data_IF_502697384643
#
_entry.id   IF_502697384643
#
_cell.length_a   1.000
_cell.length_b   1.000
_cell.length_c   1.000
_cell.angle_alpha   90.00
_cell.angle_beta   90.00
_cell.angle_gamma   90.00
#
_symmetry.space_group_name_H-M   'P 1'
#
loop_
_entity.id
_entity.type
_entity.pdbx_description
1 polymer ?
#
# COMPACT_ATOMS: atom_id res chain seq x y z
N UNK A 1 -17.95 20.49 -0.82
CA UNK A 1 -18.02 20.04 -2.17
C UNK A 1 -16.46 18.63 -2.25
N UNK A 2 -16.89 17.85 -2.89
CA UNK A 2 -16.24 16.74 -3.90
C UNK A 2 -14.69 17.25 -4.48
N UNK A 3 -13.67 16.50 -4.23
CA UNK A 3 -12.51 17.34 -4.30
C UNK A 3 -12.44 17.02 -6.38
N UNK A 4 -12.04 17.67 -7.63
CA UNK A 4 -11.93 17.32 -8.55
C UNK A 4 -11.32 16.31 -9.15
N UNK A 5 -10.42 16.08 -8.40
CA UNK A 5 -9.20 15.12 -9.01
C UNK A 5 -8.26 14.66 -7.84
N UNK A 6 -7.03 13.78 -7.97
CA UNK A 6 -6.04 13.34 -6.83
C UNK A 6 -5.03 14.41 -6.59
N UNK A 7 -4.51 14.63 -7.87
CA UNK A 7 -3.82 16.07 -7.92
C UNK A 7 -3.81 17.08 -7.08
N UNK A 8 -5.70 17.93 -6.50
CA UNK A 8 -5.71 18.37 -5.84
C UNK A 8 -5.83 18.12 -4.53
N UNK A 9 -5.91 16.90 -3.85
CA UNK A 9 -5.94 15.96 -2.98
C UNK A 9 -4.60 16.09 -2.32
N UNK A 10 -3.07 15.46 -3.32
CA UNK A 10 -2.51 15.50 -2.96
C UNK A 10 -1.35 16.45 -2.80
N UNK A 11 -1.73 17.37 -3.77
CA UNK A 11 -0.97 19.08 -3.01
C UNK A 11 -1.68 19.70 -1.90
N UNK A 12 -2.65 19.33 -1.62
CA UNK A 12 -3.64 20.02 -0.22
C UNK A 12 -2.55 18.87 0.63
N UNK A 13 -2.70 17.82 0.59
CA UNK A 13 -2.72 16.36 1.92
C UNK A 13 -0.84 17.44 2.40
N UNK A 14 0.11 17.87 1.32
CA UNK A 14 1.52 17.90 1.53
C UNK A 14 1.61 19.66 1.84
N UNK A 15 0.86 20.23 1.59
CA UNK A 15 0.62 21.81 1.45
C UNK A 15 0.78 21.98 2.93
N UNK A 16 -0.37 20.89 3.90
CA UNK A 16 -1.04 21.13 4.85
C UNK A 16 -0.41 20.21 5.99
N UNK A 17 0.64 19.43 5.78
CA UNK A 17 1.27 18.26 6.93
C UNK A 17 0.14 17.08 6.95
N UNK A 18 -0.72 16.25 5.64
CA UNK A 18 -1.05 15.63 6.18
C UNK A 18 -0.62 13.91 6.12
N UNK A 19 0.85 14.29 4.60
CA UNK A 19 1.79 13.11 4.04
C UNK A 19 2.74 13.32 3.09
N UNK A 20 4.21 13.55 3.55
CA UNK A 20 5.04 13.21 2.55
C UNK A 20 5.84 12.44 2.29
N UNK A 21 5.90 12.45 0.71
CA UNK A 21 7.10 11.46 0.49
C UNK A 21 8.25 11.14 1.32
N UNK A 22 8.20 9.97 2.03
CA UNK A 22 9.34 9.31 2.61
C UNK A 22 10.84 9.72 2.33
N UNK A 23 11.42 10.16 3.10
CA UNK A 23 13.03 10.43 2.81
C UNK A 23 13.30 11.62 1.41
N UNK A 24 12.02 12.78 1.37
CA UNK A 24 11.75 13.39 0.13
C UNK A 24 13.40 14.81 -0.03
N UNK A 25 13.83 14.67 1.26
CA UNK A 25 15.25 15.55 0.51
C UNK A 25 16.27 14.89 0.16
N UNK A 26 16.32 13.61 0.11
CA UNK A 26 17.24 12.72 -0.34
C UNK A 26 16.84 12.12 -1.77
N UNK A 27 15.90 12.34 -2.45
CA UNK A 27 14.93 11.58 -3.87
C UNK A 27 13.53 10.51 -3.52
N UNK A 28 13.72 10.76 -2.14
CA UNK A 28 12.40 10.28 -1.95
C UNK A 28 12.81 8.51 -1.98
N UNK A 29 11.82 7.57 -1.35
CA UNK A 29 11.36 7.04 -1.30
C UNK A 29 10.64 5.79 -1.94
N UNK A 30 10.82 5.70 -3.32
CA UNK A 30 9.15 4.51 -4.05
C UNK A 30 8.43 3.67 -2.98
N UNK A 31 6.68 4.25 -2.64
CA UNK A 31 6.23 3.28 -1.90
C UNK A 31 6.43 3.56 -0.58
N UNK A 32 6.76 4.72 0.06
CA UNK A 32 7.46 5.10 1.28
C UNK A 32 6.79 6.48 1.30
N UNK A 33 5.84 6.70 2.85
CA UNK A 33 5.27 7.80 3.33
C UNK A 33 5.35 8.37 4.87
N UNK A 34 5.53 9.43 5.25
CA UNK A 34 5.60 9.78 6.56
C UNK A 34 4.13 10.81 6.44
N UNK A 35 3.83 10.68 8.04
CA UNK A 35 2.25 11.17 8.12
C UNK A 35 2.88 12.29 8.78
N UNK A 36 2.27 13.61 8.35
CA UNK A 36 2.76 14.94 9.02
C UNK A 36 1.81 15.15 10.44
N UNK A 37 2.23 16.21 11.02
CA UNK A 37 0.62 16.56 12.13
C UNK A 37 -0.45 16.73 12.03
N UNK A 38 -1.20 16.94 10.99
CA UNK A 38 -2.36 16.60 10.84
C UNK A 38 -2.81 15.43 10.34
N UNK A 39 -1.89 14.18 9.48
CA UNK A 39 -1.88 13.13 8.91
C UNK A 39 -2.07 11.78 10.16
N UNK A 40 -1.09 12.35 11.26
CA UNK A 40 -1.10 11.37 12.47
C UNK A 40 -2.12 11.42 12.98
N UNK A 41 -2.70 12.74 13.22
CA UNK A 41 -3.81 12.38 14.35
C UNK A 41 -5.48 12.07 13.43
N UNK A 42 -5.13 12.46 11.93
CA UNK A 42 -6.27 11.60 10.94
C UNK A 42 -6.09 10.19 10.92
N UNK A 43 -4.96 9.56 10.98
CA UNK A 43 -4.76 7.87 11.14
C UNK A 43 -5.30 7.26 12.11
N UNK A 44 -5.25 7.83 13.35
CA UNK A 44 -5.21 7.62 14.70
C UNK A 44 -6.74 7.71 15.05
N UNK A 45 -7.06 8.84 14.50
CA UNK A 45 -8.39 9.06 14.87
C UNK A 45 -9.59 7.61 13.62
N UNK A 46 -9.18 7.42 12.66
CA UNK A 46 -9.35 6.15 11.95
C UNK A 46 -9.11 5.29 12.50
N UNK A 47 -8.13 5.03 13.33
CA UNK A 47 -7.91 3.62 13.96
C UNK A 47 -8.67 3.40 15.19
N UNK A 48 -8.64 4.33 15.81
CA UNK A 48 -9.74 4.30 17.02
C UNK A 48 -11.19 3.87 16.62
N UNK A 49 -11.41 4.97 15.95
CA UNK A 49 -13.06 4.57 15.68
C UNK A 49 -13.07 3.29 15.35
N UNK A 50 -12.62 2.41 13.96
CA UNK A 50 -12.74 1.10 13.64
C UNK A 50 -11.99 0.31 14.22
N UNK A 51 -11.17 0.29 15.81
CA UNK A 51 -10.77 -0.34 16.69
C UNK A 51 -12.18 -0.50 17.33
N UNK A 52 -12.97 0.54 17.81
CA UNK A 52 -14.21 0.71 18.61
C UNK A 52 -15.66 0.02 17.97
N UNK A 53 -15.44 0.40 17.01
CA UNK A 53 -16.53 -0.08 16.44
C UNK A 53 -15.97 -2.15 16.04
N UNK A 54 -15.21 -2.23 16.00
CA UNK A 54 -14.68 -3.96 15.62
C UNK A 54 -15.12 -4.54 17.11
N UNK A 55 -14.01 -3.89 17.83
CA UNK A 55 -13.31 -4.52 19.28
C UNK A 55 -14.51 -4.48 20.34
N UNK A 56 -14.63 -3.23 20.45
CA UNK A 56 -15.45 -2.37 21.79
C UNK A 56 -16.81 -2.97 21.47
N UNK A 57 -17.74 -2.52 20.56
CA UNK A 57 -18.89 -2.43 20.54
C UNK A 57 -19.57 -3.85 19.84
N UNK A 58 -18.36 -5.13 19.95
CA UNK A 58 -19.30 -6.14 19.88
C UNK A 58 -18.70 -7.52 20.54
N UNK A 59 -19.43 -8.04 20.91
CA UNK A 59 -18.86 -9.88 21.61
C UNK A 59 -18.23 -10.43 21.31
N UNK A 60 -17.62 -10.81 20.00
CA UNK A 60 -17.53 -11.71 19.37
C UNK A 60 -15.72 -11.40 18.51
N UNK A 61 -14.83 -10.39 18.97
CA UNK A 61 -13.95 -10.02 18.41
C UNK A 61 -12.91 -9.86 19.64
N UNK A 62 -11.89 -10.46 19.48
CA UNK A 62 -10.79 -10.12 20.64
C UNK A 62 -9.52 -9.17 19.96
N UNK A 63 -8.91 -8.42 20.56
CA UNK A 63 -7.48 -7.34 20.39
C UNK A 63 -6.90 -8.19 20.70
N UNK A 64 -5.60 -8.41 19.43
CA UNK A 64 -4.53 -8.91 19.50
C UNK A 64 -3.36 -7.92 19.00
N UNK A 65 -1.77 -7.79 19.39
CA UNK A 65 -1.14 -7.02 18.71
C UNK A 65 0.49 -7.98 18.69
N UNK A 66 1.03 -8.26 17.62
CA UNK A 66 1.76 -8.92 17.39
C UNK A 66 3.07 -8.81 16.73
N UNK A 67 4.52 -9.43 16.90
CA UNK A 67 5.57 -9.06 16.39
C UNK A 67 5.49 -9.10 14.68
N UNK A 68 6.18 -8.22 13.57
CA UNK A 68 6.34 -8.03 12.46
C UNK A 68 7.13 -9.21 11.84
N UNK A 69 8.21 -9.46 12.78
CA UNK A 69 8.92 -10.24 12.46
C UNK A 69 8.68 -11.68 12.55
N UNK A 70 8.65 -12.30 11.40
CA UNK A 70 8.40 -14.02 12.27
C UNK A 70 8.79 -15.06 11.59
N UNK A 71 8.85 -16.13 12.38
CA UNK A 71 9.99 -17.40 11.94
C UNK A 71 9.12 -17.75 10.16
N UNK A 72 10.48 -18.07 9.76
CA UNK A 72 10.06 -18.35 7.99
C UNK A 72 9.27 -19.69 8.13
N UNK A 73 8.72 -20.56 8.99
CA UNK A 73 8.06 -21.25 9.08
C UNK A 73 6.24 -21.29 8.43
N UNK A 74 6.07 -19.40 9.36
CA UNK A 74 4.68 -19.35 8.86
C UNK A 74 4.28 -18.81 7.68
N UNK A 75 5.57 -17.98 7.22
CA UNK A 75 5.25 -17.71 5.75
C UNK A 75 5.36 -18.99 4.87
N UNK A 76 5.68 -20.21 5.25
CA UNK A 76 5.61 -21.57 4.46
C UNK A 76 4.44 -21.96 4.49
N UNK A 77 3.92 -21.89 5.79
CA UNK A 77 2.93 -22.84 5.70
C UNK A 77 1.79 -22.18 5.76
N UNK A 78 1.72 -20.63 5.40
CA UNK A 78 0.84 -20.02 5.23
C UNK A 78 0.29 -19.75 3.24
N UNK A 79 1.36 -20.47 2.40
CA UNK A 79 1.75 -20.12 1.41
C UNK A 79 2.18 -19.18 0.95
N UNK A 80 2.22 -18.09 1.85
CA UNK A 80 2.69 -17.02 0.83
C UNK A 80 4.19 -17.20 0.27
N UNK A 81 5.20 -18.08 1.06
CA UNK A 81 6.86 -18.53 -0.02
C UNK A 81 6.13 -18.76 -1.48
N UNK A 82 5.18 -19.48 -1.51
CA UNK A 82 4.53 -20.16 -2.45
C UNK A 82 4.04 -19.24 -4.06
N UNK A 83 2.72 -18.56 -3.01
CA UNK A 83 1.74 -17.36 -4.03
C UNK A 83 1.80 -16.06 -3.94
N UNK A 84 2.60 -14.96 -3.04
CA UNK A 84 3.18 -13.87 -2.98
C UNK A 84 3.72 -13.50 -3.79
N UNK A 85 3.72 -13.61 -5.10
CA UNK A 85 4.66 -12.65 -6.17
C UNK A 85 3.60 -12.12 -7.27
N UNK A 86 4.27 -10.97 -7.59
CA UNK A 86 3.28 -10.32 -8.99
C UNK A 86 4.35 -10.46 -10.40
N UNK A 87 3.84 -11.14 -11.74
CA UNK A 87 4.63 -11.46 -12.76
C UNK A 87 5.24 -9.81 -13.31
N UNK A 88 6.68 -10.03 -13.01
CA UNK A 88 7.04 -8.56 -14.14
C UNK A 88 8.13 -8.98 -15.08
N UNK A 89 7.79 -8.25 -16.01
CA UNK A 89 8.55 -8.05 -17.25
C UNK A 89 9.69 -7.18 -17.89
N UNK A 90 10.71 -7.32 -17.71
CA UNK A 90 11.83 -6.75 -18.31
C UNK A 90 12.19 -5.90 -19.63
N UNK A 91 12.38 -4.93 -19.63
CA UNK A 91 12.76 -4.42 -20.62
C UNK A 91 14.25 -3.88 -20.58
N UNK A 92 14.77 -5.14 -21.73
CA UNK A 92 16.29 -5.04 -21.97
C UNK A 92 16.93 -3.67 -22.83
N UNK A 93 15.82 -2.79 -23.04
CA UNK A 93 16.82 -1.92 -23.86
C UNK A 93 16.69 -0.48 -23.02
N UNK A 94 15.62 -0.13 -21.63
CA UNK A 94 15.37 0.43 -20.81
C UNK A 94 16.17 0.17 -19.42
N UNK A 95 16.37 -1.29 -19.69
CA UNK A 95 16.72 -1.62 -17.86
C UNK A 95 15.34 -1.61 -17.36
N UNK A 96 14.18 -1.50 -17.45
CA UNK A 96 13.10 -0.89 -16.46
C UNK A 96 12.31 -2.32 -15.76
N UNK A 97 11.76 -2.30 -15.14
CA UNK A 97 10.86 -3.62 -14.46
C UNK A 97 9.14 -3.05 -14.68
N UNK A 98 8.84 -3.52 -15.45
CA UNK A 98 6.58 -3.66 -15.17
C UNK A 98 6.58 -4.58 -14.60
N UNK A 99 5.35 -4.26 -14.52
CA UNK A 99 4.00 -5.55 -13.66
C UNK A 99 3.37 -5.96 -14.91
N UNK A 100 3.29 -7.32 -15.30
CA UNK A 100 3.29 -7.78 -16.63
C UNK A 100 1.49 -7.13 -17.04
N UNK A 101 0.49 -7.60 -15.84
CA UNK A 101 -0.94 -7.10 -15.73
C UNK A 101 -0.99 -5.39 -15.71
N UNK A 102 -0.62 -4.57 -14.93
CA UNK A 102 -0.39 -3.23 -15.57
C UNK A 102 -0.19 -2.89 -16.65
N UNK A 103 0.66 -3.63 -17.51
CA UNK A 103 1.08 -3.28 -19.40
C UNK A 103 0.18 -3.54 -19.44
N UNK A 104 -0.90 -5.13 -19.27
CA UNK A 104 -1.62 -5.22 -20.33
C UNK A 104 -2.68 -4.50 -20.24
N UNK A 105 -3.23 -4.03 -18.89
CA UNK A 105 -4.18 -2.93 -18.78
C UNK A 105 -3.69 -1.67 -19.84
N UNK A 106 -2.71 -1.49 -19.69
CA UNK A 106 -2.16 0.07 -20.20
C UNK A 106 -2.84 0.05 -22.26
N UNK A 107 -2.63 -1.42 -22.36
CA UNK A 107 -2.52 -1.27 -23.96
C UNK A 107 -3.64 -2.29 -24.25
N UNK A 108 -4.73 -2.51 -23.32
CA UNK A 108 -6.08 -2.69 -23.75
C UNK A 108 -5.96 -4.50 -24.33
N UNK A 109 -5.53 -4.94 -23.62
CA UNK A 109 -4.43 -6.67 -23.86
C UNK A 109 -6.04 -7.61 -23.45
N UNK A 110 -6.39 -8.15 -23.98
CA UNK A 110 -7.12 -9.49 -23.54
C UNK A 110 -6.29 -10.60 -23.88
N UNK A 111 -5.69 -11.15 -22.56
CA UNK A 111 -4.72 -11.97 -22.48
C UNK A 111 -3.24 -12.14 -21.72
N UNK A 112 -3.98 -12.42 -20.90
CA UNK A 112 -3.13 -12.69 -19.29
C UNK A 112 -3.00 -14.31 -18.84
N UNK A 113 -3.41 -15.11 -19.55
CA UNK A 113 -3.65 -16.80 -19.76
C UNK A 113 -2.42 -17.21 -19.98
N UNK A 114 -1.64 -16.79 -20.69
CA UNK A 114 -0.23 -17.42 -20.76
C UNK A 114 1.45 -16.47 -20.70
N UNK A 115 1.32 -16.40 -19.46
CA UNK A 115 2.74 -15.97 -19.42
C UNK A 115 3.15 -16.99 -17.50
N UNK A 116 3.60 -18.09 -18.37
CA UNK A 116 4.39 -19.04 -17.35
C UNK A 116 5.61 -18.90 -17.37
#
# INVERSE_FOLDING_TARGET
>A
MAAPNIETIASLAKRRGFIFPSSEIYGGLGSAWDYGPLGVELSNNVKRAWWRWLVYDRDDIEGIDSSIILNRLVWKYSGHEETFNDPLVDCRNCQSRFRADKLLEEFGGEGAADFK
#
